data_IF_863004215287
#
_entry.id   IF_863004215287
#
_cell.length_a   1.000
_cell.length_b   1.000
_cell.length_c   1.000
_cell.angle_alpha   90.00
_cell.angle_beta   90.00
_cell.angle_gamma   90.00
#
_symmetry.space_group_name_H-M   'P 1'
#
loop_
_entity.id
_entity.type
_entity.pdbx_description
1 polymer ?
2 water ?
#
# COMPACT_ATOMS: atom_id res chain seq x y z
N UNK A 14 2.03 -14.63 11.82
CA UNK A 14 2.51 -14.68 10.38
C UNK A 14 3.04 -13.31 10.00
N UNK A 15 3.96 -13.29 9.05
CA UNK A 15 4.47 -11.99 8.57
C UNK A 15 3.45 -11.38 7.61
N UNK A 16 3.58 -10.08 7.37
CA UNK A 16 2.71 -9.47 6.37
C UNK A 16 2.78 -10.14 5.00
N UNK A 17 3.98 -10.38 4.44
CA UNK A 17 3.98 -11.08 3.13
C UNK A 17 3.34 -12.46 3.17
N UNK A 18 3.49 -13.20 4.28
CA UNK A 18 2.86 -14.51 4.34
C UNK A 18 1.35 -14.35 4.30
N UNK A 19 0.82 -13.40 5.07
CA UNK A 19 -0.60 -13.14 5.08
C UNK A 19 -1.11 -12.70 3.70
N UNK A 20 -0.30 -11.89 3.04
CA UNK A 20 -0.75 -11.32 1.79
C UNK A 20 -0.71 -12.36 0.69
N UNK A 21 0.09 -13.39 0.89
CA UNK A 21 0.24 -14.41 -0.16
C UNK A 21 -1.02 -15.35 -0.32
N UNK A 22 -2.03 -15.15 0.55
CA UNK A 22 -3.29 -15.81 0.40
C UNK A 22 -4.33 -14.87 -0.25
N UNK A 23 -3.86 -13.69 -0.71
CA UNK A 23 -4.80 -12.66 -1.15
C UNK A 23 -4.71 -12.40 -2.64
N UNK A 24 -5.80 -11.83 -3.19
CA UNK A 24 -5.78 -11.46 -4.60
C UNK A 24 -5.68 -9.97 -4.73
N UNK A 25 -5.37 -9.54 -5.95
CA UNK A 25 -5.48 -8.12 -6.26
C UNK A 25 -6.87 -7.78 -6.77
N UNK A 26 -7.08 -6.51 -7.07
CA UNK A 26 -8.39 -6.08 -7.53
C UNK A 26 -8.74 -6.67 -8.90
N UNK A 27 -7.74 -7.11 -9.65
CA UNK A 27 -7.98 -7.77 -10.97
C UNK A 27 -7.97 -9.29 -10.88
N UNK A 28 -7.93 -9.79 -9.64
CA UNK A 28 -8.02 -11.21 -9.29
C UNK A 28 -6.73 -12.03 -9.35
N UNK A 29 -5.62 -11.41 -9.72
CA UNK A 29 -4.36 -12.13 -9.74
C UNK A 29 -3.83 -12.30 -8.31
N UNK A 30 -2.92 -13.26 -8.09
CA UNK A 30 -2.34 -13.42 -6.75
C UNK A 30 -1.51 -12.20 -6.34
N UNK A 31 -1.79 -11.67 -5.15
CA UNK A 31 -0.96 -10.54 -4.61
C UNK A 31 0.51 -10.94 -4.52
N UNK A 32 0.79 -12.26 -4.34
CA UNK A 32 2.15 -12.66 -4.09
C UNK A 32 3.10 -12.29 -5.26
N UNK A 33 2.58 -12.12 -6.48
CA UNK A 33 3.48 -11.86 -7.63
C UNK A 33 4.26 -10.56 -7.45
N UNK A 34 3.69 -9.65 -6.65
CA UNK A 34 4.30 -8.32 -6.48
C UNK A 34 5.36 -8.29 -5.41
N UNK A 35 5.44 -9.33 -4.57
CA UNK A 35 6.25 -9.29 -3.37
C UNK A 35 7.66 -9.85 -3.62
N UNK A 36 8.35 -9.22 -4.56
CA UNK A 36 9.65 -9.71 -5.03
C UNK A 36 10.62 -9.89 -3.92
N UNK A 37 11.45 -10.94 -4.04
CA UNK A 37 12.40 -11.24 -3.00
C UNK A 37 13.54 -10.22 -2.97
N UNK A 38 14.14 -10.08 -1.80
CA UNK A 38 15.34 -9.28 -1.61
C UNK A 38 15.06 -7.82 -1.80
N UNK A 39 13.78 -7.45 -1.67
CA UNK A 39 13.40 -6.05 -1.73
C UNK A 39 12.51 -5.76 -0.52
N UNK A 40 12.63 -4.56 0.05
CA UNK A 40 11.59 -4.16 1.05
C UNK A 40 10.28 -3.87 0.29
N UNK A 41 9.18 -3.77 1.02
CA UNK A 41 7.89 -3.48 0.43
C UNK A 41 7.32 -2.26 1.10
N UNK A 42 6.90 -1.30 0.26
CA UNK A 42 6.28 -0.07 0.77
C UNK A 42 4.81 -0.20 0.43
N UNK A 43 3.97 -0.18 1.47
CA UNK A 43 2.53 -0.46 1.28
C UNK A 43 1.71 0.77 1.60
N UNK A 44 0.86 1.16 0.69
CA UNK A 44 -0.10 2.28 0.96
C UNK A 44 -1.48 1.69 1.25
N UNK A 45 -2.03 1.99 2.43
CA UNK A 45 -3.40 1.57 2.81
C UNK A 45 -4.32 2.72 2.48
N UNK A 46 -5.45 2.38 1.88
CA UNK A 46 -6.41 3.40 1.46
C UNK A 46 -7.83 2.85 1.40
N UNK A 47 -8.80 3.75 1.17
CA UNK A 47 -10.20 3.40 1.01
C UNK A 47 -10.83 4.25 -0.05
N UNK A 48 -11.87 3.67 -0.64
CA UNK A 48 -12.61 4.34 -1.75
C UNK A 48 -13.30 5.62 -1.27
N UNK A 49 -13.61 5.71 0.03
CA UNK A 49 -14.37 6.84 0.55
C UNK A 49 -13.51 8.02 0.94
N UNK A 50 -12.18 7.90 0.74
CA UNK A 50 -11.25 8.94 1.21
C UNK A 50 -10.81 9.72 -0.04
N UNK A 51 -11.31 10.95 -0.22
CA UNK A 51 -10.92 11.63 -1.47
C UNK A 51 -9.43 11.98 -1.54
N UNK A 52 -8.75 12.14 -0.41
CA UNK A 52 -7.33 12.37 -0.48
C UNK A 52 -6.65 11.12 -1.04
N UNK A 53 -7.04 9.97 -0.50
CA UNK A 53 -6.51 8.73 -1.05
C UNK A 53 -6.77 8.64 -2.54
N UNK A 54 -8.02 8.91 -2.98
CA UNK A 54 -8.28 8.80 -4.42
C UNK A 54 -7.42 9.77 -5.24
N UNK A 55 -7.20 10.97 -4.67
CA UNK A 55 -6.38 11.98 -5.41
C UNK A 55 -4.92 11.56 -5.58
N UNK A 56 -4.50 10.60 -4.73
CA UNK A 56 -3.11 10.19 -4.67
C UNK A 56 -2.87 8.87 -5.45
N UNK A 57 -3.92 8.28 -6.01
CA UNK A 57 -3.75 6.97 -6.75
C UNK A 57 -2.82 7.16 -7.96
N UNK A 58 -2.98 8.29 -8.66
CA UNK A 58 -2.10 8.52 -9.85
C UNK A 58 -0.65 8.72 -9.44
N UNK A 59 -0.45 9.40 -8.31
CA UNK A 59 0.86 9.59 -7.76
C UNK A 59 1.52 8.25 -7.42
N UNK A 60 0.80 7.40 -6.70
CA UNK A 60 1.36 6.09 -6.33
C UNK A 60 1.65 5.25 -7.56
N UNK A 61 0.79 5.35 -8.57
CA UNK A 61 1.03 4.59 -9.81
C UNK A 61 2.33 5.06 -10.47
N UNK A 62 2.54 6.38 -10.49
CA UNK A 62 3.79 6.93 -11.04
C UNK A 62 4.99 6.42 -10.30
N UNK A 63 4.92 6.42 -8.96
CA UNK A 63 6.03 5.94 -8.21
C UNK A 63 6.30 4.49 -8.53
N UNK A 64 5.23 3.70 -8.61
CA UNK A 64 5.41 2.25 -8.78
C UNK A 64 6.13 1.96 -10.10
N UNK A 65 5.95 2.84 -11.06
CA UNK A 65 6.54 2.66 -12.41
C UNK A 65 7.88 3.33 -12.56
N UNK A 66 8.31 4.04 -11.53
CA UNK A 66 9.52 4.88 -11.64
C UNK A 66 10.76 4.10 -11.27
N UNK A 67 11.83 4.28 -12.07
CA UNK A 67 13.08 3.62 -11.72
C UNK A 67 13.64 3.95 -10.32
N UNK A 68 13.36 5.16 -9.81
CA UNK A 68 13.87 5.53 -8.47
C UNK A 68 13.32 4.60 -7.38
N UNK A 69 12.18 3.96 -7.68
CA UNK A 69 11.57 3.07 -6.68
C UNK A 69 11.89 1.63 -6.96
N UNK A 70 12.78 1.36 -7.92
CA UNK A 70 12.95 -0.01 -8.35
C UNK A 70 13.54 -0.93 -7.30
N UNK A 71 14.16 -0.38 -6.26
CA UNK A 71 14.77 -1.23 -5.22
C UNK A 71 13.72 -1.78 -4.25
N UNK A 72 12.45 -1.30 -4.37
CA UNK A 72 11.41 -1.74 -3.41
C UNK A 72 10.23 -2.25 -4.18
N UNK A 73 9.40 -3.05 -3.51
CA UNK A 73 8.09 -3.39 -4.04
C UNK A 73 7.12 -2.30 -3.57
N UNK A 74 6.41 -1.68 -4.50
CA UNK A 74 5.38 -0.70 -4.09
C UNK A 74 4.02 -1.30 -4.38
N UNK A 75 3.25 -1.45 -3.30
CA UNK A 75 1.89 -1.96 -3.46
C UNK A 75 0.89 -1.15 -2.65
N UNK A 76 -0.38 -1.29 -2.98
CA UNK A 76 -1.41 -0.63 -2.16
C UNK A 76 -2.37 -1.71 -1.67
N UNK A 77 -3.05 -1.41 -0.57
CA UNK A 77 -4.03 -2.33 0.01
C UNK A 77 -5.34 -1.58 0.25
N UNK A 78 -6.40 -2.15 -0.33
CA UNK A 78 -7.78 -1.74 0.02
C UNK A 78 -8.38 -2.91 0.77
N UNK A 79 -9.32 -2.61 1.66
CA UNK A 79 -9.80 -3.62 2.64
C UNK A 79 -11.32 -3.70 2.59
N UNK A 80 -11.85 -4.44 1.61
CA UNK A 80 -13.33 -4.53 1.49
C UNK A 80 -14.00 -4.93 2.80
N UNK A 81 -15.07 -4.22 3.15
CA UNK A 81 -15.80 -4.59 4.36
C UNK A 81 -15.24 -4.12 5.66
N UNK A 82 -14.13 -3.38 5.64
CA UNK A 82 -13.47 -2.90 6.82
C UNK A 82 -13.55 -1.38 6.81
N UNK A 83 -13.83 -0.77 7.97
CA UNK A 83 -13.98 0.67 8.11
C UNK A 83 -14.89 1.26 7.01
N UNK A 84 -16.02 0.58 6.77
CA UNK A 84 -17.06 1.02 5.83
C UNK A 84 -16.64 1.05 4.38
N UNK A 85 -15.50 0.38 4.08
CA UNK A 85 -15.19 0.16 2.68
C UNK A 85 -16.25 -0.71 2.04
N UNK A 86 -16.47 -0.51 0.74
CA UNK A 86 -17.35 -1.35 -0.06
C UNK A 86 -17.06 -2.82 0.17
N UNK A 87 -18.12 -3.64 0.22
CA UNK A 87 -17.93 -5.07 0.41
C UNK A 87 -17.18 -5.76 -0.71
N UNK A 88 -16.66 -6.95 -0.41
CA UNK A 88 -16.01 -7.75 -1.42
C UNK A 88 -16.92 -7.94 -2.63
N UNK A 89 -16.36 -7.84 -3.83
CA UNK A 89 -17.12 -7.81 -5.09
C UNK A 89 -17.57 -6.39 -5.47
N UNK A 90 -18.22 -5.69 -4.52
CA UNK A 90 -18.72 -4.32 -4.74
C UNK A 90 -17.47 -3.44 -4.95
N UNK A 91 -16.43 -3.73 -4.14
CA UNK A 91 -15.22 -2.90 -4.20
C UNK A 91 -14.61 -3.00 -5.58
N UNK A 92 -14.40 -4.24 -6.04
CA UNK A 92 -13.72 -4.46 -7.31
C UNK A 92 -14.51 -3.91 -8.51
N UNK A 93 -15.84 -4.02 -8.44
CA UNK A 93 -16.70 -3.48 -9.48
C UNK A 93 -16.57 -1.95 -9.57
N UNK A 94 -16.55 -1.30 -8.42
CA UNK A 94 -16.36 0.16 -8.34
C UNK A 94 -14.96 0.48 -8.88
N UNK A 95 -13.95 -0.25 -8.38
CA UNK A 95 -12.58 0.10 -8.74
C UNK A 95 -12.26 -0.10 -10.21
N UNK A 96 -12.96 -1.06 -10.86
CA UNK A 96 -12.74 -1.29 -12.28
C UNK A 96 -13.10 -0.05 -13.13
N UNK A 97 -13.91 0.87 -12.60
CA UNK A 97 -14.17 2.13 -13.31
C UNK A 97 -13.06 3.18 -13.28
N UNK A 98 -12.09 2.98 -12.38
CA UNK A 98 -10.94 3.88 -12.30
C UNK A 98 -9.86 3.38 -13.23
N UNK A 99 -8.93 4.24 -13.60
CA UNK A 99 -7.94 3.83 -14.55
C UNK A 99 -6.49 4.01 -14.08
N UNK A 100 -6.02 3.02 -13.32
CA UNK A 100 -4.62 3.01 -12.85
C UNK A 100 -4.01 1.64 -13.11
N UNK A 101 -3.81 1.33 -14.38
CA UNK A 101 -3.47 -0.05 -14.73
C UNK A 101 -2.11 -0.49 -14.22
N UNK A 102 -1.20 0.39 -13.83
CA UNK A 102 0.07 -0.03 -13.32
C UNK A 102 0.20 0.03 -11.80
N UNK A 103 -0.92 0.29 -11.11
CA UNK A 103 -0.91 0.32 -9.67
C UNK A 103 -1.39 -1.00 -9.03
N UNK A 104 -0.54 -1.67 -8.24
CA UNK A 104 -1.05 -2.87 -7.58
C UNK A 104 -2.01 -2.57 -6.45
N UNK A 105 -3.20 -3.19 -6.51
CA UNK A 105 -4.16 -3.01 -5.46
C UNK A 105 -4.50 -4.37 -4.87
N UNK A 106 -3.95 -4.66 -3.71
CA UNK A 106 -4.32 -5.91 -3.02
C UNK A 106 -5.66 -5.67 -2.36
N UNK A 107 -6.54 -6.67 -2.39
CA UNK A 107 -7.83 -6.57 -1.75
C UNK A 107 -7.82 -7.50 -0.52
N UNK A 108 -7.87 -6.91 0.65
CA UNK A 108 -7.79 -7.65 1.92
C UNK A 108 -9.18 -7.64 2.52
N UNK A 109 -9.94 -8.73 2.23
CA UNK A 109 -11.33 -8.76 2.67
C UNK A 109 -11.36 -8.76 4.18
N UNK A 110 -12.03 -7.76 4.77
CA UNK A 110 -12.10 -7.60 6.24
C UNK A 110 -10.91 -6.90 6.89
N UNK A 111 -9.92 -6.53 6.08
CA UNK A 111 -8.84 -5.71 6.63
C UNK A 111 -7.93 -6.42 7.64
N UNK A 112 -7.57 -7.67 7.34
CA UNK A 112 -6.69 -8.43 8.25
C UNK A 112 -5.36 -7.71 8.53
N UNK A 113 -4.72 -7.24 7.46
CA UNK A 113 -3.38 -6.68 7.66
C UNK A 113 -3.50 -5.33 8.36
N UNK A 114 -4.48 -4.51 7.94
CA UNK A 114 -4.67 -3.24 8.59
C UNK A 114 -4.92 -3.43 10.11
N UNK A 115 -5.76 -4.40 10.45
CA UNK A 115 -6.00 -4.67 11.87
C UNK A 115 -4.72 -5.14 12.58
N UNK A 116 -3.96 -6.05 11.97
CA UNK A 116 -2.67 -6.50 12.55
C UNK A 116 -1.70 -5.36 12.78
N UNK A 117 -1.71 -4.38 11.86
CA UNK A 117 -0.81 -3.27 11.96
C UNK A 117 -1.37 -2.08 12.72
N UNK A 118 -2.61 -2.20 13.23
CA UNK A 118 -3.27 -1.09 13.93
C UNK A 118 -3.39 0.17 13.05
N UNK A 119 -3.78 -0.06 11.79
CA UNK A 119 -3.99 1.06 10.88
C UNK A 119 -5.47 1.42 11.00
N UNK A 120 -5.74 2.69 11.30
CA UNK A 120 -7.11 3.15 11.51
C UNK A 120 -7.46 4.40 10.71
N UNK A 121 -6.41 4.99 10.11
CA UNK A 121 -6.59 6.23 9.36
C UNK A 121 -5.96 6.08 8.00
N UNK A 122 -6.57 6.73 7.04
CA UNK A 122 -6.08 6.66 5.65
C UNK A 122 -5.78 8.04 5.12
N UNK A 123 -4.81 8.11 4.21
CA UNK A 123 -3.89 7.00 3.88
C UNK A 123 -2.95 6.76 5.05
N UNK A 124 -2.38 5.57 5.07
CA UNK A 124 -1.22 5.30 5.92
C UNK A 124 -0.30 4.40 5.14
N UNK A 125 0.95 4.34 5.58
CA UNK A 125 1.97 3.56 4.85
C UNK A 125 2.67 2.62 5.79
N UNK A 126 3.06 1.46 5.28
CA UNK A 126 3.95 0.60 6.07
C UNK A 126 5.15 0.19 5.26
N UNK A 127 6.32 0.10 5.92
CA UNK A 127 7.50 -0.38 5.27
C UNK A 127 7.80 -1.76 5.91
N UNK A 128 7.82 -2.75 5.03
CA UNK A 128 8.14 -4.17 5.38
C UNK A 128 9.55 -4.45 4.88
N UNK A 129 10.39 -4.97 5.77
CA UNK A 129 11.73 -5.28 5.33
C UNK A 129 11.80 -6.49 4.39
N UNK A 130 12.96 -6.66 3.73
CA UNK A 130 13.10 -7.78 2.82
C UNK A 130 12.93 -9.14 3.51
N UNK A 131 13.15 -9.21 4.83
CA UNK A 131 12.90 -10.47 5.60
C UNK A 131 11.45 -10.65 6.08
N UNK A 132 10.59 -9.67 5.76
CA UNK A 132 9.17 -9.79 6.02
C UNK A 132 8.71 -9.09 7.30
N UNK A 133 9.64 -8.46 8.02
CA UNK A 133 9.32 -7.80 9.29
C UNK A 133 8.78 -6.37 9.08
N UNK A 134 7.84 -5.96 9.93
CA UNK A 134 7.35 -4.58 9.85
C UNK A 134 8.40 -3.65 10.44
N UNK A 135 8.84 -2.66 9.64
CA UNK A 135 9.88 -1.72 10.07
C UNK A 135 9.39 -0.32 10.41
N UNK A 136 8.31 0.11 9.77
CA UNK A 136 7.84 1.46 10.00
C UNK A 136 6.38 1.53 9.57
N UNK A 137 5.60 2.26 10.35
CA UNK A 137 4.21 2.63 9.96
C UNK A 137 4.07 4.13 10.09
N UNK A 138 3.55 4.75 9.02
CA UNK A 138 3.36 6.18 8.97
C UNK A 138 1.89 6.46 8.79
N UNK A 139 1.33 7.27 9.72
CA UNK A 139 -0.07 7.71 9.57
C UNK A 139 -0.09 8.92 8.64
N UNK A 140 -1.00 8.87 7.67
CA UNK A 140 -1.26 10.00 6.75
C UNK A 140 -0.41 9.93 5.52
N UNK A 141 -0.52 10.99 4.73
CA UNK A 141 0.15 11.07 3.44
C UNK A 141 1.63 11.26 3.59
N UNK A 142 2.37 10.80 2.57
CA UNK A 142 3.79 11.06 2.47
C UNK A 142 4.04 11.59 1.06
N UNK A 143 5.07 12.44 0.96
CA UNK A 143 5.48 12.89 -0.37
C UNK A 143 6.54 11.99 -1.01
N UNK A 144 6.90 12.30 -2.27
CA UNK A 144 7.84 11.39 -3.02
C UNK A 144 9.23 11.29 -2.39
N UNK A 145 9.67 12.39 -1.80
CA UNK A 145 10.96 12.43 -1.11
C UNK A 145 10.96 11.63 0.15
N UNK A 146 9.86 11.73 0.93
CA UNK A 146 9.69 10.91 2.14
C UNK A 146 9.60 9.40 1.79
N UNK A 147 8.88 9.09 0.72
CA UNK A 147 8.80 7.67 0.29
C UNK A 147 10.17 7.13 -0.12
N UNK A 148 10.92 7.95 -0.87
CA UNK A 148 12.26 7.50 -1.24
C UNK A 148 13.18 7.35 -0.05
N UNK A 149 13.07 8.28 0.92
CA UNK A 149 13.88 8.22 2.12
C UNK A 149 13.56 6.93 2.88
N UNK A 150 12.27 6.58 2.94
CA UNK A 150 11.89 5.35 3.69
C UNK A 150 12.41 4.07 3.04
N UNK A 151 12.43 4.00 1.71
CA UNK A 151 12.87 2.75 1.05
C UNK A 151 14.38 2.60 1.17
N UNK A 152 15.06 3.73 1.36
CA UNK A 152 16.49 3.70 1.62
C UNK A 152 16.79 3.40 3.09
N UNK A 153 16.05 4.02 4.00
CA UNK A 153 16.34 3.83 5.46
C UNK A 153 15.01 3.80 6.19
N UNK A 154 14.60 2.60 6.68
CA UNK A 154 13.28 2.55 7.36
C UNK A 154 13.13 3.50 8.57
N UNK A 155 14.28 3.95 9.11
CA UNK A 155 14.28 4.87 10.26
C UNK A 155 14.47 6.32 9.88
N UNK A 156 14.32 6.60 8.59
CA UNK A 156 14.39 7.99 8.13
C UNK A 156 13.55 8.96 8.91
N UNK A 157 14.10 10.16 9.14
CA UNK A 157 13.37 11.22 9.72
C UNK A 157 12.47 11.92 8.70
N UNK A 158 11.21 11.54 8.64
CA UNK A 158 10.33 12.14 7.66
C UNK A 158 9.86 13.56 7.96
N UNK A 159 9.77 13.92 9.23
CA UNK A 159 9.37 15.26 9.62
C UNK A 159 10.27 16.36 9.09
N UNK A 160 11.55 16.07 8.88
CA UNK A 160 12.46 17.09 8.38
C UNK A 160 12.14 17.49 6.94
N UNK A 161 11.34 16.65 6.24
CA UNK A 161 10.85 16.91 4.88
C UNK A 161 9.34 17.27 4.78
N UNK A 162 8.69 17.45 5.93
CA UNK A 162 7.24 17.73 5.97
C UNK A 162 6.85 18.96 5.16
N UNK A 163 7.71 19.98 5.18
CA UNK A 163 7.43 21.27 4.52
C UNK A 163 8.18 21.45 3.21
N UNK A 164 8.65 20.35 2.63
CA UNK A 164 9.37 20.47 1.36
C UNK A 164 8.40 20.72 0.19
#
# INVERSE_FOLDING_TARGET
>A
GSHMSPKIVDAGTATVPHTMSTMKTADNRPASVYLKKDKPTLIKFWASWCPLCLSELGQAEKWAQDAKFSSANLITVASPGFLHEKKDGEFQKWYAGLNYPKLPVVTDNGGTIAQNLNISVYPSWALIGKDGDVQRIVKGSINEAQALALIRNPNADLGSLKHS
#
